data_IF_111155711279
#
_entry.id   IF_111155711279
#
_cell.length_a   1.000
_cell.length_b   1.000
_cell.length_c   1.000
_cell.angle_alpha   90.00
_cell.angle_beta   90.00
_cell.angle_gamma   90.00
#
_symmetry.space_group_name_H-M   'P 1'
#
loop_
_entity.id
_entity.type
_entity.pdbx_description
1 polymer ?
#
# COMPACT_ATOMS: atom_id res chain seq x y z
N UNK A 1 -16.68 10.23 -9.93
CA UNK A 1 -15.38 10.79 -9.84
C UNK A 1 -14.87 9.79 -8.93
N UNK A 2 -13.48 9.79 -9.31
CA UNK A 2 -12.44 9.30 -8.62
C UNK A 2 -11.49 9.70 -7.34
N UNK A 3 -11.26 9.14 -6.45
CA UNK A 3 -10.60 9.76 -4.97
C UNK A 3 -9.50 9.02 -5.09
N UNK A 4 -7.96 9.84 -5.56
CA UNK A 4 -6.55 9.38 -5.20
C UNK A 4 -6.36 10.31 -3.84
N UNK A 5 -5.85 8.82 -2.85
CA UNK A 5 -5.84 9.16 -1.28
C UNK A 5 -4.62 9.36 -1.34
N UNK A 6 -3.51 8.96 -1.95
CA UNK A 6 -2.03 9.03 -1.78
C UNK A 6 -1.24 8.86 -3.08
N UNK A 7 -0.37 9.73 -3.71
CA UNK A 7 0.36 9.33 -4.52
C UNK A 7 1.89 9.65 -4.12
N UNK A 8 2.53 8.75 -4.78
CA UNK A 8 3.79 8.56 -4.46
C UNK A 8 4.59 8.57 -5.96
N UNK A 9 5.60 9.22 -6.45
CA UNK A 9 6.55 9.34 -7.26
C UNK A 9 7.61 8.72 -6.58
N UNK A 10 8.26 7.74 -7.49
CA UNK A 10 9.74 7.51 -7.11
C UNK A 10 10.69 7.10 -7.97
N UNK A 11 12.15 7.33 -7.97
CA UNK A 11 13.16 6.93 -8.84
C UNK A 11 13.10 5.90 -9.44
N UNK A 12 13.15 5.11 -10.77
CA UNK A 12 12.81 4.11 -11.52
C UNK A 12 13.99 2.80 -11.04
N UNK A 13 14.67 3.32 -10.03
CA UNK A 13 15.82 1.99 -9.11
C UNK A 13 15.23 1.76 -7.89
N UNK A 14 13.83 2.32 -7.45
CA UNK A 14 12.75 2.14 -5.92
C UNK A 14 11.89 0.89 -6.59
N UNK A 15 11.62 -0.31 -6.12
CA UNK A 15 11.04 -1.40 -6.52
C UNK A 15 9.93 -1.18 -6.15
N UNK A 16 9.12 -1.74 -6.74
CA UNK A 16 7.50 -1.79 -6.48
C UNK A 16 7.10 -1.72 -4.94
N UNK A 17 7.56 -2.81 -4.56
CA UNK A 17 7.17 -3.60 -3.05
C UNK A 17 7.52 -2.13 -2.13
N UNK A 18 9.15 -1.49 -1.86
CA UNK A 18 9.03 -0.67 -1.29
C UNK A 18 8.17 1.06 -1.61
N UNK A 19 7.81 0.89 -2.75
CA UNK A 19 7.02 2.04 -3.25
C UNK A 19 5.99 1.68 -2.45
N UNK A 20 5.52 0.80 -2.52
CA UNK A 20 3.84 0.42 -1.90
C UNK A 20 3.87 0.52 -0.18
N UNK A 21 5.10 -0.09 0.34
CA UNK A 21 5.15 0.29 1.49
C UNK A 21 4.96 1.92 1.89
N UNK A 22 5.69 3.01 1.17
CA UNK A 22 5.84 4.20 1.77
C UNK A 22 4.31 4.97 1.20
N UNK A 23 3.77 4.29 0.36
CA UNK A 23 2.79 4.38 0.17
C UNK A 23 1.80 4.93 0.99
N UNK A 24 1.40 2.98 1.67
CA UNK A 24 0.36 2.76 2.65
C UNK A 24 1.28 3.48 4.39
N UNK A 25 2.31 3.45 4.41
CA UNK A 25 3.18 4.40 5.29
C UNK A 25 2.33 5.91 5.48
N UNK A 26 2.57 6.69 3.94
CA UNK A 26 1.87 8.13 3.74
C UNK A 26 0.21 8.06 4.07
N UNK A 27 -0.65 7.18 3.87
CA UNK A 27 -1.79 6.86 4.13
C UNK A 27 -2.73 6.92 5.50
N UNK A 28 -3.00 8.77 5.52
CA UNK A 28 -3.53 9.33 6.68
C UNK A 28 -4.74 8.78 7.04
N UNK A 29 -4.92 9.42 8.51
CA UNK A 29 -5.95 8.77 9.02
C UNK A 29 -7.40 8.73 8.55
N UNK A 30 -7.78 9.24 7.42
CA UNK A 30 -8.79 9.60 6.35
C UNK A 30 -9.44 8.23 6.10
N UNK A 31 -8.11 7.34 5.93
CA UNK A 31 -8.16 5.31 5.09
C UNK A 31 -9.07 4.56 6.12
N UNK A 32 -9.78 5.37 7.00
CA UNK A 32 -10.13 4.33 8.53
C UNK A 32 -10.67 3.07 7.68
N UNK A 33 -11.92 3.51 6.64
CA UNK A 33 -12.65 2.18 5.92
C UNK A 33 -12.30 1.31 4.80
N UNK A 34 -11.08 1.35 4.57
CA UNK A 34 -9.98 0.72 3.65
C UNK A 34 -10.17 -0.82 4.55
N UNK A 35 -10.41 -1.61 3.61
CA UNK A 35 -10.95 -2.98 3.99
C UNK A 35 -10.10 -3.95 2.87
N UNK A 36 -9.59 -3.53 1.66
CA UNK A 36 -9.48 -4.42 0.77
C UNK A 36 -7.89 -3.46 -0.11
N UNK A 37 -7.13 -3.87 -0.19
CA UNK A 37 -5.84 -3.73 -0.99
C UNK A 37 -5.62 -4.65 -2.48
N UNK A 38 -5.78 -4.31 -3.93
CA UNK A 38 -5.42 -5.07 -5.02
C UNK A 38 -3.58 -4.73 -4.99
N UNK A 39 -3.00 -5.83 -4.87
CA UNK A 39 -1.36 -5.78 -5.64
C UNK A 39 -1.04 -7.07 -6.97
N UNK A 40 -0.17 -6.62 -7.24
CA UNK A 40 0.15 -7.53 -8.45
C UNK A 40 1.28 -8.53 -8.12
N UNK A 41 1.30 -9.58 -8.30
CA UNK A 41 1.99 -10.57 -7.53
C UNK A 41 3.61 -10.62 -7.61
N UNK A 42 4.02 -9.23 -8.07
CA UNK A 42 4.92 -8.62 -7.89
C UNK A 42 5.58 -8.13 -6.50
N UNK A 43 4.33 -8.04 -5.57
CA UNK A 43 4.14 -7.43 -4.34
C UNK A 43 4.33 -8.60 -3.49
N UNK A 44 4.36 -9.27 -3.26
CA UNK A 44 4.31 -10.86 -2.65
C UNK A 44 5.33 -10.49 -2.00
N UNK A 45 5.21 -11.36 -0.75
CA UNK A 45 6.05 -11.25 0.44
C UNK A 45 5.80 -10.43 1.89
N UNK A 46 6.97 -9.98 2.31
CA UNK A 46 7.08 -9.29 3.45
C UNK A 46 6.59 -7.86 3.23
N UNK A 47 5.79 -7.08 2.21
CA UNK A 47 5.39 -6.11 2.39
C UNK A 47 3.33 -6.62 2.70
N UNK A 48 3.02 -8.00 2.39
CA UNK A 48 1.65 -8.40 2.44
C UNK A 48 1.82 -8.97 4.11
N UNK A 49 2.48 -9.67 4.28
CA UNK A 49 2.99 -9.79 5.90
C UNK A 49 2.47 -8.26 6.81
N UNK A 50 3.48 -7.42 6.48
CA UNK A 50 3.84 -5.95 6.90
C UNK A 50 1.97 -5.60 7.00
N UNK A 51 1.41 -5.44 6.05
CA UNK A 51 0.52 -5.10 6.07
C UNK A 51 -0.80 -5.64 6.68
N UNK A 52 -0.61 -7.41 7.01
CA UNK A 52 -1.45 -7.58 7.77
C UNK A 52 -1.49 -7.70 9.01
N UNK A 53 -0.14 -7.20 9.95
CA UNK A 53 0.33 -7.09 10.63
C UNK A 53 0.14 -5.83 11.83
N UNK A 54 0.06 -4.97 10.45
CA UNK A 54 -0.33 -3.23 11.12
C UNK A 54 -1.82 -2.61 10.62
N UNK A 55 -2.59 -3.31 9.67
CA UNK A 55 -3.76 -3.15 9.17
C UNK A 55 -4.29 -4.07 9.24
N UNK A 56 -5.75 -3.83 9.36
CA UNK A 56 -6.68 -4.62 9.56
C UNK A 56 -7.82 -4.78 8.26
N UNK A 57 -6.66 -5.34 7.08
CA UNK A 57 -7.22 -5.46 5.76
C UNK A 57 -7.78 -6.82 5.54
N UNK A 58 -8.51 -7.52 4.77
CA UNK A 58 -9.18 -8.83 4.21
C UNK A 58 -8.28 -8.97 2.79
N UNK A 59 -6.90 -9.83 3.44
CA UNK A 59 -6.27 -10.33 2.40
C UNK A 59 -7.16 -11.07 1.20
#
# INVERSE_FOLDING_TARGET
MGLLLVVLVTVASVQDRDGAFRVLHNLPGSCKKLRKIWVDGGYAGQLVEWVAAKFKFSL
#
